data_IF_350871003301
#
_entry.id   IF_350871003301
#
_cell.length_a   1.000
_cell.length_b   1.000
_cell.length_c   1.000
_cell.angle_alpha   90.00
_cell.angle_beta   90.00
_cell.angle_gamma   90.00
#
_symmetry.space_group_name_H-M   'P 1'
#
loop_
_entity.id
_entity.type
_entity.pdbx_description
1 polymer ?
#
# COMPACT_ATOMS: atom_id res chain seq x y z
N UNK A 1 24.84 -8.77 -15.37
CA UNK A 1 23.23 -8.32 -15.03
C UNK A 1 22.95 -8.35 -13.82
N UNK A 2 22.57 -7.25 -13.61
CA UNK A 2 22.16 -6.57 -12.18
C UNK A 2 20.31 -6.82 -12.11
N UNK A 3 20.07 -7.84 -11.48
CA UNK A 3 18.55 -7.77 -11.11
C UNK A 3 19.14 -6.60 -10.11
N UNK A 4 18.41 -5.97 -10.82
CA UNK A 4 17.33 -4.58 -9.96
C UNK A 4 16.47 -5.22 -9.24
N UNK A 5 16.70 -5.68 -7.93
CA UNK A 5 15.48 -6.11 -7.22
C UNK A 5 14.58 -4.53 -6.67
N UNK A 6 13.14 -5.07 -7.31
CA UNK A 6 12.46 -4.15 -6.94
C UNK A 6 11.26 -4.38 -5.95
N UNK A 7 11.45 -4.25 -4.75
CA UNK A 7 10.54 -4.42 -3.45
C UNK A 7 9.12 -3.24 -3.62
N UNK A 8 8.24 -4.24 -3.46
CA UNK A 8 7.13 -3.37 -3.15
C UNK A 8 7.05 -2.55 -1.95
N UNK A 9 6.35 -1.42 -2.21
CA UNK A 9 6.87 -0.62 -1.05
C UNK A 9 5.54 -1.65 0.55
N UNK A 10 6.18 -1.50 1.88
CA UNK A 10 5.69 -2.35 2.45
C UNK A 10 4.32 -0.63 3.51
N UNK A 11 3.11 -1.30 3.15
CA UNK A 11 2.05 -0.26 4.12
C UNK A 11 2.46 -0.68 5.56
N UNK A 12 2.56 0.76 6.27
CA UNK A 12 2.47 0.43 7.37
C UNK A 12 1.25 0.06 8.40
N UNK A 13 1.61 -0.85 9.46
CA UNK A 13 0.29 -1.43 10.04
C UNK A 13 0.31 -0.77 11.08
N UNK A 14 -1.07 0.24 11.32
CA UNK A 14 -1.56 0.84 12.30
C UNK A 14 -2.84 0.49 12.55
N UNK A 15 -3.07 -0.48 13.59
CA UNK A 15 -4.17 -0.92 14.30
C UNK A 15 -5.53 -0.08 14.55
N UNK A 16 -6.64 -0.05 13.98
CA UNK A 16 -7.76 0.13 14.01
C UNK A 16 -8.98 -0.50 14.32
N UNK A 17 -9.33 -0.29 15.88
CA UNK A 17 -10.40 -1.05 15.95
C UNK A 17 -11.56 -0.57 15.76
N UNK A 18 -12.32 -1.74 14.57
CA UNK A 18 -13.39 -1.32 14.06
C UNK A 18 -14.44 -2.01 14.83
N UNK A 19 -15.46 -1.36 15.67
CA UNK A 19 -16.80 -1.90 16.36
C UNK A 19 -18.09 -1.69 15.53
N UNK A 20 -18.98 -2.67 14.98
CA UNK A 20 -20.02 -2.61 14.52
C UNK A 20 -20.75 -3.93 14.47
N UNK A 21 -22.05 -3.80 15.09
CA UNK A 21 -23.16 -4.45 15.40
C UNK A 21 -23.02 -5.67 16.46
N UNK A 22 -22.09 -5.12 17.35
CA UNK A 22 -21.84 -6.38 18.72
C UNK A 22 -20.20 -6.83 18.37
N UNK A 23 -19.67 -6.97 16.85
CA UNK A 23 -18.66 -7.24 16.28
C UNK A 23 -17.41 -6.57 16.35
N UNK A 24 -16.30 -6.92 16.78
CA UNK A 24 -15.08 -6.18 16.76
C UNK A 24 -13.61 -6.57 16.00
N UNK A 25 -13.53 -6.12 15.11
CA UNK A 25 -12.39 -6.27 14.13
C UNK A 25 -11.31 -5.22 14.61
N UNK A 26 -10.10 -5.97 14.17
CA UNK A 26 -8.84 -4.51 14.16
C UNK A 26 -8.19 -4.77 12.80
N UNK A 27 -8.37 -3.35 11.77
CA UNK A 27 -8.23 -3.14 10.97
C UNK A 27 -6.58 -2.83 11.06
N UNK A 28 -5.78 -3.13 10.34
CA UNK A 28 -4.38 -2.72 10.26
C UNK A 28 -3.98 -1.79 9.48
N UNK A 29 -4.88 -1.14 8.30
CA UNK A 29 -4.90 -0.74 7.09
C UNK A 29 -6.08 0.70 6.48
N UNK A 30 -6.44 0.84 7.50
CA UNK A 30 -7.40 2.00 7.78
C UNK A 30 -7.06 3.17 7.52
N UNK A 31 -6.34 3.60 7.86
CA UNK A 31 -5.53 5.15 7.51
C UNK A 31 -5.07 5.20 5.93
N UNK A 32 -5.11 3.79 5.53
CA UNK A 32 -5.42 4.09 3.57
C UNK A 32 -6.78 4.84 2.78
N UNK A 33 -7.61 4.52 4.08
CA UNK A 33 -8.42 5.56 3.83
C UNK A 33 -8.74 6.80 3.37
N UNK A 34 -7.59 7.48 3.83
CA UNK A 34 -7.52 8.81 4.31
C UNK A 34 -7.04 9.66 3.07
N UNK A 35 -7.85 10.00 1.96
CA UNK A 35 -7.24 10.40 0.74
C UNK A 35 -6.33 11.93 1.00
N UNK A 36 -6.80 12.59 2.05
CA UNK A 36 -6.49 13.79 2.06
C UNK A 36 -4.89 13.60 2.91
N UNK A 37 -4.59 12.68 3.53
CA UNK A 37 -3.50 12.06 4.33
C UNK A 37 -2.00 12.27 3.25
N UNK A 38 -1.33 13.12 3.15
CA UNK A 38 0.04 12.79 2.88
C UNK A 38 1.23 11.64 2.72
N UNK A 39 0.41 10.73 3.52
CA UNK A 39 1.58 9.26 3.70
C UNK A 39 0.29 8.60 3.22
N UNK A 40 -0.69 8.77 2.81
CA UNK A 40 -1.56 7.87 1.73
C UNK A 40 -1.02 8.11 0.48
N UNK A 41 -0.78 9.54 0.45
CA UNK A 41 -0.19 9.33 -1.60
C UNK A 41 0.67 9.24 -1.61
N UNK A 42 1.76 9.40 -1.07
CA UNK A 42 3.27 8.89 -0.79
C UNK A 42 3.18 7.35 -0.69
N UNK A 43 2.63 6.52 -0.44
CA UNK A 43 2.32 4.94 -0.12
C UNK A 43 1.60 4.60 -1.79
N UNK A 44 0.16 5.65 -2.23
CA UNK A 44 0.02 5.11 -3.74
C UNK A 44 1.30 5.28 -4.51
N UNK A 45 1.38 6.36 -4.96
CA UNK A 45 2.78 7.26 -5.89
C UNK A 45 4.11 6.00 -6.07
N UNK A 46 4.51 5.34 -4.69
CA UNK A 46 5.43 4.28 -4.73
C UNK A 46 4.61 3.20 -5.27
N UNK A 47 3.18 2.81 -4.73
CA UNK A 47 3.09 1.78 -5.57
C UNK A 47 2.67 2.17 -6.89
N UNK A 48 2.55 3.12 -7.37
CA UNK A 48 2.55 3.19 -9.30
C UNK A 48 3.52 3.52 -9.97
N UNK A 49 4.69 3.71 -9.18
CA UNK A 49 5.78 3.72 -9.31
C UNK A 49 6.75 2.09 -10.04
N UNK A 50 6.06 1.46 -8.94
CA UNK A 50 6.30 -0.05 -8.69
C UNK A 50 5.96 -0.77 -10.38
N UNK A 51 4.54 -0.56 -10.60
CA UNK A 51 3.79 -0.84 -11.33
C UNK A 51 4.04 -0.60 -12.57
N UNK A 52 4.62 0.69 -12.70
CA UNK A 52 5.01 1.21 -14.12
C UNK A 52 6.74 0.19 -14.60
N UNK A 53 7.21 0.39 -13.17
CA UNK A 53 8.68 -0.58 -13.68
C UNK A 53 8.19 -2.07 -13.72
N UNK A 54 7.22 -2.46 -13.33
CA UNK A 54 7.28 -4.52 -13.63
C UNK A 54 6.61 -4.21 -14.68
N UNK A 55 5.51 -3.35 -15.47
CA UNK A 55 4.98 -3.12 -16.76
C UNK A 55 6.21 -3.29 -17.83
N UNK A 56 6.96 -2.64 -18.06
CA UNK A 56 8.00 -2.29 -18.97
C UNK A 56 9.04 -3.54 -18.80
N UNK A 57 8.81 -4.67 -17.50
CA UNK A 57 9.69 -5.92 -17.91
C UNK A 57 9.00 -6.86 -17.49
N UNK A 58 7.32 -6.51 -17.79
CA UNK A 58 6.78 -7.78 -18.62
C UNK A 58 7.01 -8.03 -19.95
N UNK A 59 7.66 -9.40 -20.28
CA UNK A 59 7.60 -9.57 -22.04
C UNK A 59 6.52 -9.96 -22.47
N UNK A 60 6.50 -9.38 -23.83
CA UNK A 60 5.42 -9.61 -24.56
C UNK A 60 5.65 -10.97 -25.59
#
# INVERSE_FOLDING_TARGET
MIKEEIFPPKAKKIAKELSIHGDTRVDNYFWLNERENPEVVKYLEAEELLEDKEQFLAPI
#
